data_IF_606728416654
#
_entry.id   IF_606728416654
#
_cell.length_a   1.000
_cell.length_b   1.000
_cell.length_c   1.000
_cell.angle_alpha   90.00
_cell.angle_beta   90.00
_cell.angle_gamma   90.00
#
_symmetry.space_group_name_H-M   'P 1'
#
loop_
_entity.id
_entity.type
_entity.pdbx_description
1 polymer ?
#
# COMPACT_ATOMS: atom_id res chain seq x y z
N UNK A 1 -14.99 4.61 -7.42
CA UNK A 1 -12.58 4.37 -7.03
C UNK A 1 -12.69 5.59 -6.57
N UNK A 2 -11.36 4.97 -5.21
CA UNK A 2 -11.00 6.42 -4.64
C UNK A 2 -9.94 7.34 -5.27
N UNK A 3 -9.97 8.62 -5.75
CA UNK A 3 -8.98 9.33 -6.15
C UNK A 3 -7.81 9.53 -5.19
N UNK A 4 -6.47 9.88 -5.68
CA UNK A 4 -5.21 9.85 -4.93
C UNK A 4 -5.57 10.73 -3.64
N UNK A 5 -5.53 11.63 -3.80
CA UNK A 5 -5.60 13.11 -2.88
C UNK A 5 -6.56 12.71 -1.89
N UNK A 6 -7.67 11.91 -1.95
CA UNK A 6 -8.46 11.54 -0.88
C UNK A 6 -7.90 10.08 -0.67
N UNK A 7 -7.91 9.07 -1.12
CA UNK A 7 -6.66 8.16 -0.27
C UNK A 7 -5.75 8.95 0.81
N UNK A 8 -4.84 9.75 0.18
CA UNK A 8 -3.67 10.34 1.00
C UNK A 8 -4.22 10.95 2.24
N UNK A 9 -5.24 11.51 2.25
CA UNK A 9 -6.05 11.71 3.44
C UNK A 9 -6.28 10.87 4.06
N UNK A 10 -6.82 10.02 3.88
CA UNK A 10 -7.41 8.68 5.10
C UNK A 10 -6.22 7.68 5.38
N UNK A 11 -5.06 7.50 4.03
CA UNK A 11 -4.12 6.86 4.56
C UNK A 11 -3.46 7.16 5.83
N UNK A 12 -3.19 6.26 6.81
CA UNK A 12 -2.50 6.97 7.91
C UNK A 12 -1.41 5.58 8.66
N UNK A 13 0.17 6.18 9.25
CA UNK A 13 1.21 4.81 9.83
C UNK A 13 0.15 4.21 10.48
N UNK A 14 0.70 2.83 10.18
CA UNK A 14 0.35 1.61 11.39
C UNK A 14 -1.08 0.79 10.89
N UNK A 15 -1.73 1.58 10.14
CA UNK A 15 -3.10 1.03 8.84
C UNK A 15 -2.66 -0.07 8.32
N UNK A 16 -3.10 -1.04 8.67
CA UNK A 16 -3.51 -2.15 8.05
C UNK A 16 -3.58 -2.24 6.37
N UNK A 17 -3.11 -3.07 5.62
CA UNK A 17 -3.38 -3.25 3.80
C UNK A 17 -4.18 -4.38 4.07
N UNK A 18 -5.10 -4.64 2.79
CA UNK A 18 -5.66 -5.91 2.76
C UNK A 18 -5.72 -5.89 1.39
N UNK A 19 -5.73 -7.09 1.14
CA UNK A 19 -5.96 -7.65 -0.54
C UNK A 19 -7.29 -7.63 -0.63
N UNK A 20 -7.71 -7.97 -2.37
CA UNK A 20 -9.06 -8.25 -2.75
C UNK A 20 -9.89 -8.88 -2.00
N UNK A 21 -9.42 -9.85 -1.03
CA UNK A 21 -10.04 -11.29 -0.29
C UNK A 21 -10.10 -10.79 0.80
N UNK A 22 -9.40 -9.86 1.89
CA UNK A 22 -10.11 -9.20 2.87
C UNK A 22 -8.92 -9.70 3.53
N UNK A 23 -7.23 -10.88 2.93
CA UNK A 23 -6.50 -11.18 3.85
C UNK A 23 -5.06 -9.63 3.75
N UNK A 24 -5.18 -9.84 5.43
CA UNK A 24 -3.98 -8.61 5.14
C UNK A 24 -2.41 -9.59 5.15
N UNK A 25 -1.89 -7.82 3.92
CA UNK A 25 -0.36 -8.66 3.80
C UNK A 25 0.64 -7.81 3.91
N UNK A 26 0.62 -6.58 4.91
CA UNK A 26 0.82 -5.84 4.74
C UNK A 26 0.40 -4.74 5.76
N UNK A 27 1.60 -3.55 6.57
CA UNK A 27 1.09 -2.20 7.15
C UNK A 27 1.55 -1.39 6.84
N UNK A 28 1.12 -0.02 6.56
CA UNK A 28 1.56 1.42 5.97
C UNK A 28 2.42 1.65 6.83
N UNK A 29 4.07 2.45 6.12
CA UNK A 29 4.56 2.98 7.51
C UNK A 29 4.54 4.32 7.17
N UNK A 30 4.79 4.48 5.80
CA UNK A 30 4.10 6.37 5.23
C UNK A 30 3.94 6.62 4.07
N UNK A 31 3.29 7.09 3.57
CA UNK A 31 3.33 7.56 2.31
C UNK A 31 4.29 7.95 1.86
N UNK A 32 4.81 7.77 0.57
CA UNK A 32 6.42 8.16 0.06
C UNK A 32 6.14 8.74 -1.12
N UNK A 33 7.03 9.90 -1.28
CA UNK A 33 6.20 10.23 -2.83
C UNK A 33 4.83 11.42 -2.81
N UNK A 34 4.61 11.35 -3.89
CA UNK A 34 3.42 11.63 -4.53
C UNK A 34 2.37 10.27 -4.70
N UNK A 35 2.93 9.37 -5.41
CA UNK A 35 1.71 8.00 -5.25
C UNK A 35 2.04 7.19 -4.88
N UNK A 36 2.72 6.95 -3.84
CA UNK A 36 3.35 5.77 -3.47
C UNK A 36 3.35 5.66 -1.83
N UNK A 37 2.35 4.35 -1.35
CA UNK A 37 2.67 3.99 0.13
C UNK A 37 3.89 2.97 0.62
N UNK A 38 4.62 3.63 1.22
CA UNK A 38 5.86 2.80 1.85
C UNK A 38 5.08 1.67 2.90
N UNK A 39 5.68 0.51 2.88
CA UNK A 39 4.99 -0.37 3.64
C UNK A 39 6.07 -0.94 4.58
N UNK A 40 5.49 -1.21 5.67
CA UNK A 40 6.41 -1.82 6.90
C UNK A 40 7.15 -2.75 6.89
N UNK A 41 8.30 -3.03 7.29
CA UNK A 41 9.36 -4.00 7.07
C UNK A 41 8.51 -5.33 7.31
N UNK A 42 8.88 -6.25 6.36
CA UNK A 42 8.44 -7.59 6.36
C UNK A 42 9.09 -8.66 7.42
N UNK A 43 8.50 -9.86 6.65
CA UNK A 43 9.67 -10.47 8.00
C UNK A 43 11.04 -10.53 7.52
N UNK A 44 11.53 -10.55 6.82
CA UNK A 44 13.07 -10.38 6.24
C UNK A 44 13.86 -9.03 6.59
N UNK A 45 12.94 -8.14 6.95
CA UNK A 45 13.30 -6.53 7.44
C UNK A 45 13.18 -5.70 6.07
N UNK A 46 12.44 -6.35 5.26
CA UNK A 46 12.53 -5.48 3.71
C UNK A 46 11.19 -4.30 3.49
N UNK A 47 11.46 -3.46 3.26
CA UNK A 47 10.38 -2.58 3.10
C UNK A 47 9.71 -2.28 1.76
N UNK A 48 8.59 -2.41 1.11
CA UNK A 48 7.92 -2.53 -0.31
C UNK A 48 7.35 -1.80 -0.46
N UNK A 49 7.09 -0.85 -1.23
CA UNK A 49 6.22 0.40 -1.87
C UNK A 49 5.02 -0.16 -2.89
N UNK A 50 3.82 0.39 -2.90
CA UNK A 50 2.83 -0.12 -3.68
C UNK A 50 2.43 1.37 -4.08
N UNK A 51 1.70 1.51 -5.47
CA UNK A 51 1.23 2.69 -5.86
C UNK A 51 -0.10 2.51 -5.12
N UNK A 52 -0.43 4.00 -5.27
CA UNK A 52 -1.94 4.65 -4.77
C UNK A 52 -2.83 3.68 -5.85
N UNK A 53 -2.46 3.74 -7.00
CA UNK A 53 -3.38 3.54 -7.43
C UNK A 53 -4.10 2.03 -7.45
N UNK A 54 -3.78 1.32 -6.42
CA UNK A 54 -4.12 0.00 -6.61
C UNK A 54 -5.13 -0.08 -5.25
N UNK A 55 -4.96 1.11 -5.00
CA UNK A 55 -6.12 1.00 -3.65
C UNK A 55 -7.78 1.61 -4.18
N UNK A 56 -8.42 0.62 -3.23
CA UNK A 56 -9.51 0.88 -3.86
C UNK A 56 -10.69 1.68 -2.71
N UNK A 57 -10.47 1.57 -1.69
CA UNK A 57 -10.91 2.21 -0.87
C UNK A 57 -10.20 2.36 0.65
N UNK A 58 -10.14 3.12 1.92
CA UNK A 58 -9.34 2.87 2.91
C UNK A 58 -11.14 3.61 3.74
N UNK A 59 -11.23 2.32 4.57
CA UNK A 59 -11.66 2.82 6.07
C UNK A 59 -10.85 2.55 7.14
N UNK A 60 -10.70 1.93 7.91
CA UNK A 60 -10.01 1.53 9.11
C UNK A 60 -8.66 0.59 8.86
N UNK A 61 -8.96 0.53 7.25
CA UNK A 61 -7.71 -0.36 6.50
C UNK A 61 -7.54 0.17 4.94
N UNK A 62 -6.62 -0.41 4.32
CA UNK A 62 -6.48 0.17 3.17
C UNK A 62 -6.62 -1.32 2.55
N UNK A 63 -7.52 -0.79 1.41
CA UNK A 63 -7.37 -2.15 0.51
C UNK A 63 -7.31 -1.87 -0.43
N UNK A 64 -7.24 -3.06 -1.20
CA UNK A 64 -6.34 -2.53 -3.22
C UNK A 64 -6.76 -3.60 -3.42
N UNK A 65 -6.75 -3.42 -5.18
CA UNK A 65 -7.61 -4.01 -6.06
C UNK A 65 -7.44 -5.73 -6.56
N UNK A 66 -5.83 -6.11 -6.31
CA UNK A 66 -5.59 -7.23 -6.03
C UNK A 66 -5.24 -8.48 -5.27
N UNK A 67 -5.20 -9.66 -5.33
CA UNK A 67 -4.94 -10.23 -4.12
C UNK A 67 -3.74 -10.22 -3.87
N UNK A 68 -2.98 -10.87 -2.62
CA UNK A 68 -2.03 -10.36 -1.45
C UNK A 68 -0.89 -11.08 -2.79
N UNK A 69 -1.15 -12.37 -3.13
CA UNK A 69 0.08 -13.22 -3.74
C UNK A 69 0.36 -12.41 -4.86
N UNK A 70 -0.64 -11.71 -5.70
CA UNK A 70 -0.55 -11.08 -6.92
C UNK A 70 0.35 -9.78 -5.81
N UNK A 71 -0.28 -8.95 -5.27
CA UNK A 71 0.93 -7.70 -4.87
C UNK A 71 2.01 -7.82 -4.21
N UNK A 72 2.32 -9.12 -3.42
CA UNK A 72 3.16 -9.56 -3.19
C UNK A 72 4.66 -9.81 -4.66
N UNK A 73 4.08 -10.10 -5.62
CA UNK A 73 4.58 -10.50 -6.77
C UNK A 73 5.05 -9.10 -7.59
N UNK A 74 4.09 -7.93 -7.05
CA UNK A 74 4.14 -6.74 -8.53
C UNK A 74 4.88 -5.74 -7.68
N UNK A 75 5.03 -5.56 -5.80
CA UNK A 75 5.06 -4.67 -5.15
C UNK A 75 6.69 -4.23 -5.31
N UNK A 76 7.05 -2.66 -5.06
CA UNK A 76 8.63 -2.52 -5.40
C UNK A 76 8.78 -2.52 -4.06
N UNK A 77 10.47 -3.06 -4.15
CA UNK A 77 11.12 -3.13 -2.93
C UNK A 77 12.29 -2.09 -3.10
N UNK A 78 12.34 -1.17 -3.73
CA UNK A 78 13.32 -0.11 -3.64
C UNK A 78 12.25 1.79 -4.10
N UNK A 79 12.39 2.69 -3.31
CA UNK A 79 12.05 3.46 -3.39
C UNK A 79 11.12 3.94 -4.86
N UNK A 80 10.22 4.79 -5.52
CA UNK A 80 9.84 5.28 -6.71
C UNK A 80 10.94 6.38 -7.08
N UNK A 81 11.07 5.80 -8.47
CA UNK A 81 12.16 7.06 -9.07
C UNK A 81 12.14 8.30 -8.94
N UNK A 82 12.48 8.97 -9.12
CA UNK A 82 12.41 10.28 -8.75
C UNK A 82 11.98 11.25 -10.26
N UNK A 83 12.19 10.52 -11.28
CA UNK A 83 11.85 10.90 -12.72
C UNK A 83 10.70 11.71 -12.33
#
# INVERSE_FOLDING_TARGET
MLDSETAKGLIKPHMPVVCSNNGQFAVVDHLEGRDFIKLARDASGQHHYIPLTWVTSVDDKVHVDRPGDQAMREWKTQPPSQA
#
